data_IF_802929902025
#
_entry.id   IF_802929902025
#
_cell.length_a   1.000
_cell.length_b   1.000
_cell.length_c   1.000
_cell.angle_alpha   90.00
_cell.angle_beta   90.00
_cell.angle_gamma   90.00
#
_symmetry.space_group_name_H-M   'P 1'
#
loop_
_entity.id
_entity.type
_entity.pdbx_description
1 polymer ?
#
# COMPACT_ATOMS: atom_id res chain seq x y z
N UNK A 1 -5.52 -24.48 -10.59
CA UNK A 1 -4.73 -24.18 -11.83
C UNK A 1 -3.77 -24.17 -11.21
N UNK A 2 -2.69 -24.14 -11.37
CA UNK A 2 -0.90 -23.54 -12.04
C UNK A 2 -0.92 -22.59 -12.27
N UNK A 3 -1.18 -21.22 -12.06
CA UNK A 3 -1.02 -20.54 -12.40
C UNK A 3 0.85 -20.27 -12.84
N UNK A 4 1.07 -19.98 -14.27
CA UNK A 4 2.33 -20.42 -14.68
C UNK A 4 2.72 -18.77 -14.61
N UNK A 5 1.90 -17.93 -14.54
CA UNK A 5 2.14 -16.37 -14.94
C UNK A 5 2.85 -15.65 -13.17
N UNK A 6 1.91 -16.00 -12.63
CA UNK A 6 2.35 -16.22 -10.77
C UNK A 6 3.06 -16.74 -10.19
N UNK A 7 3.87 -16.80 -9.48
CA UNK A 7 4.46 -17.58 -8.49
C UNK A 7 5.01 -16.96 -7.02
N UNK A 8 4.51 -17.51 -6.29
CA UNK A 8 4.45 -17.09 -4.20
C UNK A 8 5.90 -17.79 -3.82
N UNK A 9 6.17 -17.22 -2.99
CA UNK A 9 7.25 -17.71 -2.40
C UNK A 9 7.72 -17.03 -1.12
N UNK A 10 7.76 -17.99 -0.07
CA UNK A 10 7.94 -17.17 1.57
C UNK A 10 9.09 -17.53 2.15
N UNK A 11 9.10 -16.98 3.20
CA UNK A 11 10.57 -17.31 4.00
C UNK A 11 10.82 -16.53 5.08
N UNK A 12 11.83 -16.62 5.56
CA UNK A 12 12.48 -15.58 6.51
C UNK A 12 13.70 -15.21 6.10
N UNK A 13 14.54 -15.71 5.51
CA UNK A 13 15.77 -15.15 4.72
C UNK A 13 15.68 -14.80 3.34
N UNK A 14 16.25 -13.09 3.50
CA UNK A 14 16.27 -12.49 2.97
C UNK A 14 16.51 -12.94 1.47
N UNK A 15 18.19 -13.05 1.23
CA UNK A 15 18.25 -13.90 0.44
C UNK A 15 17.99 -14.58 -0.78
N UNK A 16 17.59 -16.00 0.14
CA UNK A 16 16.55 -16.74 0.01
C UNK A 16 15.79 -16.36 -0.98
N UNK A 17 14.86 -15.58 -0.80
CA UNK A 17 13.43 -14.91 -1.17
C UNK A 17 13.80 -14.15 -2.34
N UNK A 18 15.25 -13.29 -2.30
CA UNK A 18 15.55 -12.46 -3.67
C UNK A 18 15.60 -13.89 -5.03
N UNK A 19 16.66 -14.88 -4.29
CA UNK A 19 17.21 -15.48 -5.24
C UNK A 19 15.49 -16.14 -5.64
N UNK A 20 14.59 -16.90 -4.98
CA UNK A 20 14.05 -17.73 -6.10
C UNK A 20 12.98 -16.64 -6.50
N UNK A 21 12.67 -15.19 -5.85
CA UNK A 21 12.03 -14.58 -6.81
C UNK A 21 12.52 -14.05 -8.11
N UNK A 22 13.88 -13.95 -8.10
CA UNK A 22 14.42 -13.56 -9.00
C UNK A 22 14.72 -14.65 -10.36
N UNK A 23 13.81 -15.44 -10.59
CA UNK A 23 13.84 -16.13 -11.99
C UNK A 23 14.07 -15.59 -13.25
N UNK A 24 14.62 -16.21 -14.11
CA UNK A 24 14.59 -15.50 -15.71
C UNK A 24 13.53 -14.86 -16.34
N UNK A 25 12.16 -15.52 -16.24
CA UNK A 25 11.63 -14.55 -16.34
C UNK A 25 10.19 -13.71 -15.79
N UNK A 26 11.16 -13.62 -14.34
CA UNK A 26 10.41 -12.62 -13.45
C UNK A 26 10.99 -11.20 -14.63
N UNK A 27 9.24 -10.56 -14.75
CA UNK A 27 8.70 -9.34 -14.61
C UNK A 27 8.95 -8.22 -13.76
N UNK A 28 7.82 -8.19 -12.80
CA UNK A 28 7.84 -7.80 -11.71
C UNK A 28 7.91 -8.85 -10.57
N UNK A 29 8.72 -7.82 -9.10
CA UNK A 29 8.61 -8.64 -7.93
C UNK A 29 7.86 -8.06 -6.93
N UNK A 30 6.54 -8.43 -6.30
CA UNK A 30 5.99 -8.24 -4.80
C UNK A 30 6.24 -8.68 -3.46
N UNK A 31 6.70 -7.68 -2.58
CA UNK A 31 7.22 -7.83 -1.74
C UNK A 31 6.62 -7.93 -0.39
N UNK A 32 6.10 -8.71 0.56
CA UNK A 32 5.26 -8.23 1.28
C UNK A 32 6.41 -9.22 2.93
N UNK A 33 5.97 -8.18 4.00
CA UNK A 33 7.40 -8.39 4.78
C UNK A 33 7.08 -8.31 5.93
N UNK A 34 7.14 -8.83 7.43
CA UNK A 34 6.67 -8.46 8.96
C UNK A 34 7.88 -7.62 9.09
N UNK A 35 7.13 -7.09 10.89
CA UNK A 35 7.45 -5.75 11.01
C UNK A 35 9.24 -6.03 11.78
N UNK A 36 9.81 -7.83 11.65
CA UNK A 36 11.29 -8.01 12.42
C UNK A 36 11.66 -8.41 11.47
N UNK A 37 11.26 -8.58 10.02
CA UNK A 37 11.88 -9.04 8.43
C UNK A 37 13.19 -8.12 8.58
N UNK A 38 14.40 -8.43 8.45
CA UNK A 38 15.44 -7.35 7.58
C UNK A 38 15.06 -7.27 6.21
N UNK A 39 13.98 -6.49 5.92
CA UNK A 39 13.73 -5.70 4.43
C UNK A 39 15.05 -4.82 3.95
N UNK A 40 15.96 -4.71 4.72
CA UNK A 40 17.20 -3.56 3.86
C UNK A 40 17.82 -4.81 3.25
N UNK A 41 18.40 -5.99 4.27
CA UNK A 41 18.76 -7.36 3.19
C UNK A 41 18.43 -7.24 2.15
N UNK A 42 17.05 -7.75 2.29
CA UNK A 42 16.02 -8.29 1.22
C UNK A 42 16.16 -7.15 -0.22
N UNK A 43 16.09 -5.29 0.39
CA UNK A 43 16.45 -4.42 -0.91
C UNK A 43 17.51 -5.24 -1.75
N UNK A 44 18.67 -5.18 -0.70
CA UNK A 44 20.29 -5.04 -1.26
C UNK A 44 19.82 -6.21 -2.18
N UNK A 45 19.46 -7.14 -1.55
CA UNK A 45 19.51 -8.71 -2.26
C UNK A 45 18.70 -8.43 -3.87
N UNK A 46 17.64 -8.24 -3.56
CA UNK A 46 17.15 -7.71 -4.89
C UNK A 46 17.19 -6.51 -5.98
N UNK A 47 18.23 -6.11 -5.27
CA UNK A 47 18.69 -4.54 -6.01
C UNK A 47 19.58 -5.39 -7.20
N UNK A 48 20.52 -6.69 -6.00
CA UNK A 48 21.59 -7.03 -7.11
C UNK A 48 20.91 -8.37 -8.16
N UNK A 49 19.92 -8.31 -8.65
CA UNK A 49 19.02 -9.60 -9.66
C UNK A 49 19.00 -8.14 -11.06
N UNK A 50 18.97 -6.88 -10.75
CA UNK A 50 18.12 -6.02 -11.88
C UNK A 50 17.05 -6.36 -12.44
N UNK A 51 16.29 -6.81 -11.05
CA UNK A 51 14.58 -7.43 -11.60
C UNK A 51 13.41 -6.02 -11.32
N UNK A 52 12.60 -5.51 -11.82
CA UNK A 52 12.04 -5.01 -11.59
C UNK A 52 11.08 -5.38 -10.11
N UNK A 53 11.13 -4.66 -8.95
CA UNK A 53 10.61 -5.31 -7.39
C UNK A 53 9.86 -3.62 -6.82
N UNK A 54 8.72 -3.99 -6.61
CA UNK A 54 8.54 -3.12 -4.98
C UNK A 54 7.98 -3.80 -4.08
N UNK A 55 7.69 -3.27 -2.74
CA UNK A 55 7.32 -3.98 -1.61
C UNK A 55 7.07 -2.79 -0.32
N UNK A 56 6.09 -3.61 0.65
CA UNK A 56 6.34 -2.89 1.65
C UNK A 56 5.82 -3.76 2.72
N UNK A 57 5.96 -3.19 4.16
CA UNK A 57 5.79 -3.67 5.42
C UNK A 57 4.62 -4.15 5.99
N UNK A 58 3.97 -5.42 6.19
CA UNK A 58 2.37 -5.71 6.59
C UNK A 58 1.67 -6.06 7.46
N UNK A 59 0.91 -6.73 8.32
CA UNK A 59 0.71 -7.18 9.34
C UNK A 59 0.10 -8.71 8.96
N UNK A 60 -0.48 -9.08 7.80
CA UNK A 60 -0.70 -10.28 7.76
C UNK A 60 -0.37 -10.16 5.74
N UNK A 61 0.07 -11.29 5.47
CA UNK A 61 0.25 -12.21 4.17
C UNK A 61 0.08 -12.69 3.59
N UNK A 62 -0.96 -12.88 2.60
CA UNK A 62 -1.77 -13.58 2.02
C UNK A 62 -0.69 -14.55 0.89
N UNK A 63 -0.95 -16.03 1.27
CA UNK A 63 -0.55 -17.07 0.53
C UNK A 63 -1.71 -17.87 -0.05
N UNK A 64 -1.18 -18.79 -0.82
CA UNK A 64 -2.61 -19.74 -2.06
C UNK A 64 -3.51 -20.59 -0.93
N UNK A 65 -3.13 -20.76 0.66
CA UNK A 65 -3.91 -21.29 1.40
C UNK A 65 -4.24 -21.02 2.71
N UNK A 66 -3.23 -20.05 3.35
CA UNK A 66 -3.39 -19.35 4.55
C UNK A 66 -2.85 -17.77 4.71
N UNK A 67 -3.29 -16.85 5.56
CA UNK A 67 -2.67 -15.77 6.01
C UNK A 67 -0.99 -16.32 6.60
N UNK A 68 -0.23 -15.26 6.69
CA UNK A 68 1.58 -15.84 7.42
C UNK A 68 1.17 -14.78 8.25
N UNK A 69 1.26 -14.67 9.54
CA UNK A 69 1.58 -13.56 10.68
C UNK A 69 2.79 -13.41 11.54
N UNK A 70 3.26 -14.04 11.16
CA UNK A 70 4.87 -14.38 11.66
C UNK A 70 5.50 -13.18 10.98
N UNK A 71 6.40 -12.51 12.27
CA UNK A 71 6.86 -10.88 12.28
C UNK A 71 8.44 -10.80 11.49
N UNK A 72 9.03 -11.67 11.57
CA UNK A 72 10.18 -12.16 11.29
C UNK A 72 10.08 -13.15 9.63
N UNK A 73 9.30 -12.98 8.65
CA UNK A 73 8.83 -13.61 7.53
C UNK A 73 8.49 -12.27 6.35
N UNK A 74 8.64 -13.15 4.70
CA UNK A 74 8.17 -12.19 4.17
C UNK A 74 7.72 -13.44 2.72
N UNK A 75 7.32 -12.64 2.08
CA UNK A 75 6.08 -13.41 1.05
C UNK A 75 6.73 -12.59 -0.08
N UNK A 76 7.01 -13.47 -1.29
CA UNK A 76 7.24 -12.32 -2.84
C UNK A 76 6.20 -13.21 -4.11
N UNK A 77 5.50 -12.28 -4.44
CA UNK A 77 4.81 -12.43 -5.58
C UNK A 77 5.64 -12.08 -7.28
N UNK A 78 5.83 -12.78 -7.87
CA UNK A 78 6.45 -12.86 -9.04
C UNK A 78 5.62 -12.66 -9.89
N UNK A 79 5.19 -11.79 -10.84
CA UNK A 79 4.90 -11.72 -11.97
C UNK A 79 5.68 -12.16 -13.09
N UNK A 80 5.16 -12.77 -14.28
CA UNK A 80 5.56 -13.23 -15.33
C UNK A 80 5.88 -12.21 -16.21
N UNK A 81 7.38 -12.18 -17.22
CA UNK A 81 7.54 -11.00 -18.16
C UNK A 81 6.66 -11.36 -19.33
N UNK A 82 5.66 -12.77 -18.89
CA UNK A 82 5.34 -12.88 -20.25
C UNK A 82 3.84 -12.85 -20.53
N UNK A 83 3.35 -11.86 -19.38
CA UNK A 83 2.35 -11.09 -18.94
C UNK A 83 2.70 -9.42 -19.72
N UNK A 84 3.69 -9.11 -19.21
CA UNK A 84 3.95 -7.53 -19.34
C UNK A 84 4.90 -7.38 -20.72
N UNK A 85 3.49 -5.99 -20.98
CA UNK A 85 4.15 -5.28 -21.91
C UNK A 85 5.09 -3.90 -21.51
N UNK A 86 5.29 -3.96 -20.32
CA UNK A 86 6.21 -2.81 -19.96
C UNK A 86 5.62 -2.62 -18.39
N UNK A 87 6.55 -2.04 -17.33
CA UNK A 87 6.69 -1.91 -15.76
C UNK A 87 7.38 -0.91 -16.28
N UNK A 88 6.70 0.33 -15.01
CA UNK A 88 7.65 1.60 -14.46
C UNK A 88 7.83 1.49 -13.32
N UNK A 89 8.76 1.55 -12.13
CA UNK A 89 8.82 1.99 -10.86
C UNK A 89 9.54 2.69 -10.60
N UNK A 90 8.92 3.42 -9.88
CA UNK A 90 9.03 4.23 -9.14
C UNK A 90 8.98 5.13 -7.30
N UNK A 91 10.05 5.78 -7.02
CA UNK A 91 9.45 6.15 -5.75
C UNK A 91 9.36 7.45 -5.37
N UNK A 92 8.71 8.14 -4.20
CA UNK A 92 8.81 9.36 -3.26
C UNK A 92 9.56 9.19 -2.48
N UNK A 93 10.00 9.89 -1.69
CA UNK A 93 10.19 10.64 -0.36
C UNK A 93 9.01 10.42 0.52
N UNK A 94 8.59 10.28 1.65
CA UNK A 94 7.63 10.58 2.38
C UNK A 94 8.13 10.76 3.99
N UNK A 95 8.79 11.37 3.96
CA UNK A 95 9.44 11.64 5.44
C UNK A 95 8.82 13.27 5.97
N UNK A 96 8.52 13.22 7.13
CA UNK A 96 7.58 14.66 7.67
C UNK A 96 7.99 15.97 7.57
N UNK A 97 9.52 15.81 6.98
CA UNK A 97 9.74 18.05 6.20
C UNK A 97 9.16 17.86 5.47
N UNK A 98 8.42 17.48 4.50
CA UNK A 98 8.05 17.73 3.41
C UNK A 98 6.24 18.08 3.20
N UNK A 99 6.31 19.04 2.34
CA UNK A 99 4.41 19.83 2.47
C UNK A 99 3.52 18.97 2.08
N UNK A 100 2.36 18.90 2.15
CA UNK A 100 1.52 18.21 1.28
C UNK A 100 1.45 18.65 -0.34
N UNK A 101 1.28 19.57 -0.68
CA UNK A 101 1.48 20.40 -1.93
C UNK A 101 3.30 19.78 -2.60
N UNK A 102 4.32 19.91 -1.65
CA UNK A 102 5.18 19.16 -2.59
C UNK A 102 5.17 17.83 -2.56
N UNK A 103 4.18 16.92 -1.93
CA UNK A 103 4.14 15.57 -2.35
C UNK A 103 3.27 15.63 -3.44
N UNK A 104 2.18 16.26 -3.72
CA UNK A 104 1.29 16.19 -4.64
C UNK A 104 1.49 16.19 -5.74
N UNK A 105 2.76 17.55 -5.81
CA UNK A 105 3.60 18.05 -7.17
C UNK A 105 4.24 17.15 -7.78
N UNK A 106 5.09 16.33 -6.63
CA UNK A 106 6.24 15.51 -6.97
C UNK A 106 5.43 13.85 -7.83
N UNK A 107 4.47 13.49 -6.74
CA UNK A 107 3.54 12.46 -7.11
C UNK A 107 3.18 12.93 -8.83
N UNK A 108 2.55 13.97 -9.08
CA UNK A 108 2.38 14.27 -10.72
C UNK A 108 2.97 13.98 -11.76
N UNK A 109 4.39 14.68 -11.39
CA UNK A 109 5.55 14.72 -12.07
C UNK A 109 5.89 13.41 -12.68
N UNK A 110 5.85 12.59 -11.46
CA UNK A 110 6.48 10.94 -11.70
C UNK A 110 5.57 10.22 -12.37
N UNK A 111 4.51 10.58 -11.63
CA UNK A 111 3.21 9.45 -12.45
C UNK A 111 3.31 10.15 -14.50
N UNK A 112 3.31 11.39 -14.73
CA UNK A 112 3.15 11.80 -16.19
C UNK A 112 4.57 10.80 -16.52
N UNK A 113 5.72 11.01 -15.95
CA UNK A 113 7.09 10.83 -16.57
C UNK A 113 7.04 9.37 -16.91
N UNK A 114 6.44 8.11 -16.06
CA UNK A 114 6.51 6.94 -16.20
C UNK A 114 4.87 6.48 -17.26
N UNK A 115 3.81 7.42 -17.47
CA UNK A 115 3.14 6.83 -18.03
C UNK A 115 3.95 7.40 -19.66
N UNK A 116 4.65 8.34 -19.83
CA UNK A 116 5.31 8.93 -20.87
C UNK A 116 6.19 7.60 -21.67
N UNK A 117 6.79 6.45 -20.25
CA UNK A 117 8.12 6.21 -21.13
C UNK A 117 7.47 4.64 -21.07
N UNK A 118 6.04 4.50 -20.72
CA UNK A 118 5.22 3.02 -21.10
C UNK A 118 4.27 3.41 -22.55
N UNK A 119 4.63 4.41 -23.15
CA UNK A 119 3.54 5.46 -24.06
C UNK A 119 2.18 4.96 -24.27
N UNK A 120 1.66 5.85 -22.60
CA UNK A 120 0.29 5.43 -22.24
C UNK A 120 -0.31 6.73 -22.64
N UNK A 121 -1.00 6.80 -22.66
CA UNK A 121 -1.86 8.32 -23.32
C UNK A 121 -2.82 8.58 -21.63
N UNK A 122 -2.02 9.46 -21.04
CA UNK A 122 -3.22 9.88 -19.80
C UNK A 122 -5.12 10.25 -20.04
N UNK A 123 -4.74 10.80 -20.92
CA UNK A 123 -6.26 11.05 -21.23
C UNK A 123 -7.59 9.48 -21.67
N UNK A 124 -7.12 9.06 -22.15
CA UNK A 124 -7.40 7.85 -22.62
C UNK A 124 -6.60 6.64 -22.67
N UNK A 125 -6.19 6.03 -21.01
CA UNK A 125 -5.74 4.76 -20.89
C UNK A 125 -6.63 3.75 -20.84
N UNK A 126 -5.85 2.32 -22.13
CA UNK A 126 -6.16 1.51 -21.69
C UNK A 126 -6.34 0.39 -20.14
N UNK A 127 -7.54 1.13 -19.81
CA UNK A 127 -7.83 0.75 -18.34
C UNK A 127 -7.96 -0.57 -17.26
N UNK A 128 -8.45 -1.80 -19.00
CA UNK A 128 -8.31 -2.91 -18.93
C UNK A 128 -6.75 -3.75 -18.71
N UNK A 129 -5.66 -2.88 -18.86
CA UNK A 129 -4.04 -3.44 -19.13
C UNK A 129 -3.58 -2.56 -18.21
N UNK A 130 -4.01 -1.47 -18.48
CA UNK A 130 -2.92 -0.21 -17.20
C UNK A 130 -3.36 -0.29 -15.99
N UNK A 131 -2.58 -1.00 -14.94
CA UNK A 131 -3.02 -0.88 -13.17
C UNK A 131 -1.52 -0.38 -12.67
N UNK A 132 -1.81 0.30 -11.80
CA UNK A 132 -1.09 1.09 -10.75
C UNK A 132 -0.78 0.55 -9.42
N UNK A 133 0.03 -0.11 -9.05
CA UNK A 133 0.09 -0.54 -7.45
C UNK A 133 1.01 0.54 -6.90
N UNK A 134 0.10 0.88 -6.00
CA UNK A 134 0.47 1.59 -5.06
C UNK A 134 1.00 1.61 -3.63
N UNK A 135 1.69 1.50 -3.24
CA UNK A 135 2.50 0.92 -1.70
C UNK A 135 3.07 2.18 -0.77
N UNK A 136 2.05 3.08 -0.14
CA UNK A 136 2.33 4.10 0.70
C UNK A 136 2.92 4.01 2.12
N UNK A 137 3.80 4.86 1.70
CA UNK A 137 4.47 4.82 3.80
C UNK A 137 3.28 5.64 4.92
N UNK A 138 2.76 4.40 5.32
CA UNK A 138 1.48 4.27 6.53
C UNK A 138 1.38 5.85 7.40
N UNK A 139 2.75 6.05 8.00
CA UNK A 139 2.31 7.59 8.45
C UNK A 139 2.33 8.31 8.24
N UNK A 140 2.05 8.99 7.18
CA UNK A 140 1.41 9.98 6.61
C UNK A 140 0.56 9.73 5.64
N UNK A 141 -0.48 10.72 5.32
CA UNK A 141 -1.55 10.78 4.71
C UNK A 141 -0.87 10.54 2.71
N UNK A 142 -1.65 9.42 2.30
CA UNK A 142 -1.37 9.44 1.08
C UNK A 142 -1.96 9.90 -0.01
N UNK A 143 -3.03 10.88 0.29
CA UNK A 143 -4.09 11.64 -0.48
C UNK A 143 -3.07 12.38 -1.17
N UNK A 144 -1.83 13.05 -0.91
CA UNK A 144 -1.17 14.31 -1.78
C UNK A 144 -0.65 13.32 -3.31
N UNK A 145 -0.24 12.15 -2.62
CA UNK A 145 0.28 11.31 -3.76
C UNK A 145 -0.75 10.93 -4.50
N UNK A 146 -1.96 9.93 -4.19
CA UNK A 146 -3.28 9.96 -5.03
C UNK A 146 -4.00 11.21 -5.89
N UNK A 147 -3.62 12.26 -5.20
CA UNK A 147 -4.78 13.64 -5.96
C UNK A 147 -3.27 13.78 -7.25
N UNK A 148 -2.27 13.72 -7.00
CA UNK A 148 -1.15 13.98 -7.45
C UNK A 148 -1.38 13.23 -9.29
N UNK A 149 -1.19 11.90 -8.78
CA UNK A 149 -1.90 10.93 -9.66
C UNK A 149 -2.98 11.07 -10.54
N UNK A 150 -4.07 11.58 -9.80
CA UNK A 150 -5.40 11.80 -10.22
C UNK A 150 -5.54 12.90 -11.44
N UNK A 151 -4.77 14.15 -11.02
CA UNK A 151 -4.41 15.36 -11.18
C UNK A 151 -3.92 14.94 -13.49
N UNK A 152 -3.26 13.72 -13.31
CA UNK A 152 -2.48 13.57 -14.50
C UNK A 152 -3.63 12.31 -15.25
N UNK A 153 -4.42 11.95 -14.41
CA UNK A 153 -5.38 10.67 -15.32
C UNK A 153 -6.27 10.21 -13.83
N UNK A 154 -7.48 10.67 -14.23
CA UNK A 154 -8.53 10.52 -13.51
C UNK A 154 -9.34 8.84 -13.65
N UNK A 155 -9.03 8.66 -14.95
CA UNK A 155 -9.42 6.87 -15.28
C UNK A 155 -8.55 5.62 -15.00
N UNK A 156 -7.41 6.15 -14.54
CA UNK A 156 -6.10 5.25 -14.57
C UNK A 156 -7.01 3.94 -12.95
N UNK A 157 -6.69 2.53 -13.33
CA UNK A 157 -6.92 1.90 -12.54
C UNK A 157 -5.80 1.77 -11.69
N UNK A 158 -5.96 1.79 -9.88
CA UNK A 158 -5.23 1.75 -8.72
C UNK A 158 -5.63 0.94 -8.32
N UNK A 159 -4.60 0.26 -7.27
CA UNK A 159 -4.87 -0.90 -6.64
C UNK A 159 -3.54 -0.84 -5.33
N UNK A 160 -3.86 -1.34 -4.24
CA UNK A 160 -2.83 -1.31 -3.57
C UNK A 160 -2.98 -0.60 -1.91
N UNK A 161 -2.16 -0.35 -1.16
CA UNK A 161 -2.43 0.01 0.04
C UNK A 161 -1.19 0.82 1.33
N UNK A 162 -1.65 1.31 2.18
CA UNK A 162 -0.56 1.00 3.26
C UNK A 162 0.26 0.69 3.81
N UNK A 163 1.56 0.91 3.67
CA UNK A 163 2.81 0.14 4.91
C UNK A 163 2.16 0.23 5.96
N UNK A 164 2.58 -1.10 6.75
CA UNK A 164 2.50 -0.97 8.41
C UNK A 164 2.07 -2.62 8.82
N UNK A 165 3.00 -2.48 9.70
CA UNK A 165 2.78 -4.37 10.20
C UNK A 165 2.78 -4.48 11.74
N UNK A 166 3.02 -3.04 12.25
CA UNK A 166 2.72 -3.07 13.90
C UNK A 166 1.49 -1.99 14.49
N UNK A 167 0.95 -2.41 15.48
CA UNK A 167 -0.03 -1.69 15.94
C UNK A 167 0.20 -0.22 16.73
N UNK A 168 2.03 -0.49 16.84
CA UNK A 168 2.70 0.38 17.67
C UNK A 168 2.84 2.11 16.66
N UNK A 169 2.79 1.85 15.50
CA UNK A 169 2.40 2.60 14.84
C UNK A 169 4.27 3.42 14.60
N UNK A 170 5.51 2.85 14.76
CA UNK A 170 6.83 3.66 15.01
C UNK A 170 7.52 3.61 13.18
N UNK A 171 7.20 2.29 12.69
CA UNK A 171 7.72 2.77 11.48
C UNK A 171 6.60 1.98 10.37
N UNK A 172 6.87 1.96 8.79
CA UNK A 172 6.23 1.81 7.93
C UNK A 172 6.79 1.41 6.66
N UNK A 173 8.24 0.73 6.27
CA UNK A 173 8.88 1.26 5.26
C UNK A 173 8.39 0.85 4.11
N UNK A 174 8.82 1.17 2.81
CA UNK A 174 8.41 0.56 1.73
C UNK A 174 9.74 0.25 0.88
N UNK A 175 9.60 -0.93 -0.24
CA UNK A 175 11.46 -0.98 -1.09
C UNK A 175 10.87 -0.66 -2.64
N UNK A 176 11.68 -0.61 -3.08
CA UNK A 176 11.61 -0.62 -4.67
C UNK A 176 12.90 -0.81 -5.52
N UNK A 177 13.27 -0.80 -6.51
CA UNK A 177 14.27 -0.77 -7.62
C UNK A 177 14.63 0.59 -7.50
N UNK A 178 14.19 1.56 -6.92
CA UNK A 178 14.82 2.56 -6.61
C UNK A 178 15.49 3.28 -4.93
N UNK A 179 15.01 2.89 -4.60
CA UNK A 179 15.33 2.58 -2.67
C UNK A 179 14.67 2.22 -1.53
N UNK A 180 14.68 2.81 -0.41
CA UNK A 180 13.88 1.95 1.06
C UNK A 180 13.49 2.75 1.30
N UNK A 181 12.54 2.60 2.61
CA UNK A 181 12.37 3.53 4.09
C UNK A 181 11.05 3.97 3.65
N UNK A 182 10.84 5.42 4.56
CA UNK A 182 9.70 6.53 4.35
C UNK A 182 9.30 6.44 2.87
N UNK A 183 8.61 5.78 1.80
CA UNK A 183 8.43 6.14 0.90
C UNK A 183 7.24 5.78 0.20
N UNK A 184 6.73 6.74 -0.83
CA UNK A 184 5.42 5.79 -1.39
C UNK A 184 5.74 5.55 -2.77
N UNK A 185 5.36 4.00 -3.05
CA UNK A 185 6.36 3.35 -4.37
C UNK A 185 4.93 3.05 -5.00
N UNK A 186 5.59 3.25 -6.09
CA UNK A 186 4.06 3.15 -7.17
C UNK A 186 4.91 2.19 -8.78
N UNK A 187 4.36 1.04 -8.90
CA UNK A 187 4.49 0.29 -10.29
C UNK A 187 3.57 0.83 -11.15
N UNK A 188 3.74 1.07 -11.99
CA UNK A 188 2.81 1.36 -13.32
C UNK A 188 3.06 -0.14 -14.01
N UNK A 189 2.07 -1.00 -14.14
CA UNK A 189 1.94 -2.32 -15.24
C UNK A 189 1.27 -1.94 -16.76
N UNK A 190 1.83 -2.34 -17.81
CA UNK A 190 1.26 -2.68 -19.13
C UNK A 190 0.73 -3.87 -19.32
N UNK A 191 -0.03 -4.55 -19.29
CA UNK A 191 -0.24 -5.68 -19.72
C UNK A 191 0.02 -5.99 -21.36
N UNK A 192 0.72 -7.71 -21.58
CA UNK A 192 0.06 -7.55 -23.38
C UNK A 192 -1.44 -7.89 -23.51
N UNK A 193 -1.63 -7.59 -25.09
CA UNK A 193 -2.66 -7.72 -25.67
C UNK A 193 -3.71 -9.08 -25.46
N UNK A 194 -3.20 -10.16 -25.40
CA UNK A 194 -4.18 -11.14 -24.64
C UNK A 194 -4.10 -11.04 -22.90
N UNK A 195 -4.08 -10.25 -22.47
CA UNK A 195 -4.04 -9.94 -21.03
C UNK A 195 -5.06 -9.26 -20.81
N UNK A 196 -5.69 -9.75 -19.64
CA UNK A 196 -6.72 -8.02 -18.92
C UNK A 196 -6.44 -8.09 -17.33
N UNK A 197 -6.87 -7.27 -16.91
CA UNK A 197 -6.56 -7.00 -15.20
C UNK A 197 -8.38 -6.42 -14.90
N UNK A 198 -8.52 -7.43 -14.25
CA UNK A 198 -9.94 -7.31 -13.34
C UNK A 198 -9.83 -7.28 -11.99
N UNK A 199 -10.40 -5.94 -11.52
CA UNK A 199 -10.45 -5.64 -9.91
C UNK A 199 -12.24 -6.04 -9.44
N UNK A 200 -12.48 -7.18 -8.77
CA UNK A 200 -13.89 -7.25 -8.06
C UNK A 200 -13.28 -6.82 -6.64
N UNK A 201 -14.37 -5.75 -6.28
CA UNK A 201 -14.22 -5.47 -4.83
C UNK A 201 -14.90 -6.07 -4.16
N UNK A 202 -14.70 -6.92 -2.93
CA UNK A 202 -15.48 -7.33 -1.94
C UNK A 202 -15.23 -6.38 -0.81
N UNK A 203 -16.45 -6.23 -0.13
CA UNK A 203 -16.62 -5.14 1.12
C UNK A 203 -17.17 -6.02 1.95
N UNK A 204 -16.50 -6.39 3.73
CA UNK A 204 -16.93 -6.55 4.25
C UNK A 204 -17.88 -5.77 5.51
N UNK A 205 -17.61 -4.48 5.18
CA UNK A 205 -18.26 -3.23 5.96
C UNK A 205 -19.83 -3.25 5.69
N UNK A 206 -20.26 -3.17 7.31
CA UNK A 206 -21.39 -2.74 7.49
C UNK A 206 -21.67 -1.33 7.49
N UNK A 207 -22.52 -0.47 7.75
CA UNK A 207 -22.35 0.94 8.10
C UNK A 207 -23.17 1.09 9.12
N UNK A 208 -21.99 1.03 10.44
CA UNK A 208 -22.68 1.53 11.88
C UNK A 208 -23.72 2.63 11.70
N UNK A 209 -24.79 3.67 12.54
CA UNK A 209 -25.31 4.06 12.89
C UNK A 209 -24.49 5.01 13.89
N UNK A 210 -24.30 6.95 13.48
CA UNK A 210 -23.29 7.58 14.26
C UNK A 210 -22.52 8.25 13.68
N UNK A 211 -22.44 9.47 13.99
CA UNK A 211 -21.72 10.72 13.44
C UNK A 211 -20.69 10.87 14.35
N UNK A 212 -19.11 10.20 14.22
CA UNK A 212 -18.17 11.13 14.77
C UNK A 212 -17.36 11.99 14.32
N UNK A 213 -17.08 13.26 14.70
CA UNK A 213 -15.91 14.34 13.76
C UNK A 213 -14.99 14.74 14.99
N UNK A 214 -13.37 13.97 13.97
CA UNK A 214 -12.44 14.33 14.44
C UNK A 214 -12.54 16.07 14.80
N UNK A 215 -12.72 16.35 16.05
CA UNK A 215 -12.24 17.52 16.76
C UNK A 215 -10.64 18.20 16.79
N UNK A 216 -9.91 17.35 17.32
CA UNK A 216 -8.46 17.91 17.29
C UNK A 216 -7.28 16.20 16.50
N UNK A 217 -6.12 16.79 16.29
CA UNK A 217 -5.26 15.97 15.62
C UNK A 217 -3.93 15.86 15.89
N UNK A 218 -2.53 15.13 16.39
CA UNK A 218 -1.52 15.37 16.78
C UNK A 218 -0.71 14.67 15.11
N UNK A 219 0.34 15.16 14.94
CA UNK A 219 1.39 15.14 14.07
C UNK A 219 1.56 13.12 14.62
N UNK A 220 2.00 11.93 14.00
CA UNK A 220 2.11 12.11 12.12
C UNK A 220 0.40 11.81 12.11
N UNK A 221 -0.03 10.83 12.51
CA UNK A 221 -1.60 10.70 12.34
C UNK A 221 -2.35 10.31 13.92
N UNK A 222 -2.13 10.93 14.59
CA UNK A 222 -2.71 10.58 16.31
C UNK A 222 -4.36 11.32 16.44
N UNK A 223 -5.14 10.78 16.35
CA UNK A 223 -6.89 11.18 16.69
C UNK A 223 -7.18 11.43 17.93
N UNK A 224 -6.77 13.00 18.83
CA UNK A 224 -7.19 13.24 20.19
C UNK A 224 -7.84 13.14 20.79
N UNK A 225 -9.07 13.67 19.42
CA UNK A 225 -10.61 14.00 20.31
C UNK A 225 -11.83 13.54 19.17
N UNK A 226 -12.68 13.36 19.65
CA UNK A 226 -13.79 13.24 18.59
C UNK A 226 -15.14 13.98 19.18
N UNK A 227 -15.99 14.48 18.49
CA UNK A 227 -17.02 15.10 18.83
C UNK A 227 -16.62 16.09 20.30
N UNK A 228 -15.43 16.45 20.21
CA UNK A 228 -14.97 17.50 21.66
C UNK A 228 -14.90 16.93 22.71
N UNK A 229 -14.93 15.49 22.73
CA UNK A 229 -14.28 14.43 23.75
C UNK A 229 -13.24 13.49 23.28
N UNK A 230 -12.29 13.00 24.72
CA UNK A 230 -11.56 12.48 24.59
C UNK A 230 -11.35 10.99 23.52
N UNK A 231 -10.82 10.95 22.21
CA UNK A 231 -11.16 10.19 20.91
C UNK A 231 -11.14 8.40 21.69
N UNK A 232 -10.47 8.15 22.63
CA UNK A 232 -10.86 6.71 23.43
C UNK A 232 -12.26 6.59 23.74
N UNK A 233 -12.61 7.70 24.55
CA UNK A 233 -14.11 7.90 25.35
C UNK A 233 -15.09 7.91 24.22
N UNK A 234 -14.96 8.79 23.07
CA UNK A 234 -16.21 8.50 22.28
C UNK A 234 -16.18 7.48 21.24
N UNK A 235 -15.04 6.94 20.88
CA UNK A 235 -15.20 5.34 20.11
C UNK A 235 -15.66 4.41 21.45
N UNK A 236 -14.84 4.67 22.34
CA UNK A 236 -15.71 3.69 24.01
C UNK A 236 -17.24 3.18 23.67
N UNK A 237 -17.97 4.59 23.70
CA UNK A 237 -19.18 4.51 23.85
C UNK A 237 -19.95 4.19 22.78
N UNK A 238 -19.20 4.66 21.08
CA UNK A 238 -19.94 4.11 20.01
C UNK A 238 -19.65 2.71 19.93
N UNK A 239 -18.84 1.83 20.68
CA UNK A 239 -19.02 0.32 20.55
C UNK A 239 -19.82 -0.45 21.83
N UNK A 240 -20.04 0.20 22.55
CA UNK A 240 -21.25 0.50 24.17
C UNK A 240 -19.83 -0.19 24.90
N UNK A 241 -18.64 -0.01 24.93
CA UNK A 241 -17.95 -0.31 26.03
C UNK A 241 -17.33 0.49 26.63
N UNK A 242 -16.84 -0.13 27.61
CA UNK A 242 -15.60 1.34 28.77
C UNK A 242 -14.31 1.21 28.20
N UNK A 243 -13.51 2.47 28.09
CA UNK A 243 -12.39 2.60 27.59
C UNK A 243 -10.95 1.47 27.88
N UNK A 244 -11.33 1.15 29.36
CA UNK A 244 -10.96 0.17 30.10
C UNK A 244 -10.79 -1.17 29.51
N UNK A 245 -11.80 -1.86 28.79
CA UNK A 245 -12.39 -2.96 27.92
C UNK A 245 -11.87 -3.02 26.56
N UNK A 246 -11.56 -2.19 26.28
CA UNK A 246 -11.17 -1.98 24.47
C UNK A 246 -9.78 -2.35 24.73
N UNK A 247 -9.83 -3.49 23.46
CA UNK A 247 -8.88 -4.87 23.19
C UNK A 247 -8.92 -4.32 21.56
N UNK A 248 -7.31 -4.80 20.99
CA UNK A 248 -7.21 -4.70 19.62
C UNK A 248 -8.17 -5.30 19.06
N UNK A 249 -8.50 -6.58 19.05
CA UNK A 249 -9.81 -6.78 18.16
C UNK A 249 -10.91 -6.32 17.98
N UNK A 250 -11.25 -5.43 19.01
CA UNK A 250 -12.34 -3.97 18.79
C UNK A 250 -12.21 -3.52 17.61
N UNK A 251 -10.55 -2.97 17.71
CA UNK A 251 -10.35 -1.81 16.53
C UNK A 251 -10.50 -2.55 14.98
N UNK A 252 -10.33 -4.16 15.21
CA UNK A 252 -10.21 -4.38 13.78
C UNK A 252 -12.03 -4.95 13.53
N UNK A 253 -12.72 -4.92 14.46
CA UNK A 253 -14.09 -5.68 14.23
C UNK A 253 -14.57 -4.61 14.04
N UNK A 254 -14.68 -3.12 14.84
CA UNK A 254 -15.33 -2.07 14.89
C UNK A 254 -14.27 -0.73 14.17
N UNK A 255 -13.98 -1.11 12.80
CA UNK A 255 -12.93 -0.24 12.47
C UNK A 255 -13.95 1.17 11.90
N UNK A 256 -12.72 2.08 12.22
CA UNK A 256 -13.62 3.52 11.71
C UNK A 256 -13.05 4.03 10.46
N UNK A 257 -13.62 4.47 9.59
CA UNK A 257 -13.44 4.57 8.00
C UNK A 257 -13.07 6.25 8.37
N UNK A 258 -12.40 7.00 7.80
CA UNK A 258 -12.28 8.11 7.45
C UNK A 258 -12.82 8.95 6.31
N UNK A 259 -13.79 9.36 6.00
CA UNK A 259 -13.85 10.75 4.82
C UNK A 259 -13.48 12.01 5.01
N UNK A 260 -12.45 12.57 3.84
CA UNK A 260 -12.14 13.59 3.68
C UNK A 260 -13.28 14.49 3.74
N UNK A 261 -13.51 15.88 4.54
CA UNK A 261 -14.25 16.64 4.46
C UNK A 261 -13.28 17.63 5.29
N UNK A 262 -14.20 19.20 5.67
CA UNK A 262 -13.51 20.23 6.21
C UNK A 262 -13.51 20.13 7.98
N UNK A 263 -13.69 18.84 8.41
CA UNK A 263 -13.36 18.75 9.33
C UNK A 263 -13.16 16.89 9.18
N UNK A 264 -12.30 16.10 9.63
CA UNK A 264 -12.16 14.44 9.41
C UNK A 264 -13.33 13.90 9.82
N UNK A 265 -14.37 13.50 9.19
CA UNK A 265 -15.64 12.76 9.52
C UNK A 265 -15.03 11.32 9.64
N UNK A 266 -15.67 10.60 10.56
CA UNK A 266 -15.56 8.91 10.95
C UNK A 266 -16.95 8.36 10.45
N UNK A 267 -16.75 7.36 9.30
CA UNK A 267 -17.52 6.48 9.01
C UNK A 267 -17.62 5.47 9.85
N UNK A 268 -18.35 5.07 10.62
CA UNK A 268 -18.06 3.67 11.41
C UNK A 268 -18.49 2.63 10.72
N UNK A 269 -17.71 1.71 10.82
CA UNK A 269 -18.06 0.31 9.80
C UNK A 269 -18.86 -0.34 11.06
#
# INVERSE_FOLDING_TARGET
MNNQFVQTISGMRPDEIARQAATPDAGLILCFFGADFDYEKLYHELKTTGKPFIGCMDTGRLLDDRYLLETDSAVALTLSSGLLAGVEVYCQDMRTRLSYNSIRVTSQELFQGALSRLHIDPANPDVERTVAINLLHGLQSANPVLEGQAATSLFFQSVGGSCGGKLDFKNAPAICSQGYGALAVTAIIKLKDDFKFTSDLTTSFEKVDGQLEVTRIAAPRHILEINGQPAAEAYAALIKKSVGDLQPDDFALYTLGLEPGDGERLITS
#
